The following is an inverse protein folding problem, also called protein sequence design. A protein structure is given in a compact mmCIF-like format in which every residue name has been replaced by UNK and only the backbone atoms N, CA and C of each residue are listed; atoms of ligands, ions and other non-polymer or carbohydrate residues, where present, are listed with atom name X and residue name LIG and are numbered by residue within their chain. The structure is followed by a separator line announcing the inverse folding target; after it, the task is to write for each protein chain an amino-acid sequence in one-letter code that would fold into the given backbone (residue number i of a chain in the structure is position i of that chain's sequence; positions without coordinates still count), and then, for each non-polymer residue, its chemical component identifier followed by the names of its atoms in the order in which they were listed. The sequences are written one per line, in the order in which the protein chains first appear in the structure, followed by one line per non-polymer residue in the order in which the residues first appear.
data_IF_386733070889
#
_entry.id   IF_386733070889
#
_cell.length_a   1.000
_cell.length_b   1.000
_cell.length_c   1.000
_cell.angle_alpha   90.00
_cell.angle_beta   90.00
_cell.angle_gamma   90.00
#
_symmetry.space_group_name_H-M   'P 1'
#
loop_
_entity.id
_entity.type
_entity.pdbx_description
1 polymer ?
#
# COMPACT_ATOMS: atom_id res chain seq x y z
N UNK A 1 1.72 -12.83 14.00
CA UNK A 1 1.60 -12.06 13.84
C UNK A 1 0.74 -11.26 14.17
N UNK A 2 0.97 -10.80 15.19
CA UNK A 2 0.47 -9.79 16.81
C UNK A 2 0.39 -8.58 16.31
N UNK A 3 -0.63 -7.16 15.57
CA UNK A 3 -0.30 -6.30 15.37
C UNK A 3 -1.12 -5.14 16.67
N UNK A 4 0.33 -4.99 17.29
CA UNK A 4 0.32 -3.35 18.45
C UNK A 4 -0.84 -2.83 17.14
N UNK A 5 -1.83 -2.32 18.53
CA UNK A 5 -3.38 -1.24 18.05
C UNK A 5 -2.78 0.17 18.38
N UNK A 6 -1.50 0.24 17.31
CA UNK A 6 -1.11 2.06 17.14
C UNK A 6 -3.12 2.62 16.99
N UNK A 7 -2.97 4.22 17.98
CA UNK A 7 -3.92 4.69 17.98
C UNK A 7 -4.68 5.16 16.58
N UNK A 8 -5.67 4.46 16.34
CA UNK A 8 -5.92 5.09 14.59
C UNK A 8 -6.37 5.98 14.57
N UNK A 9 -5.64 6.79 13.29
CA UNK A 9 -6.15 8.11 13.16
C UNK A 9 -7.47 8.18 12.28
N UNK A 10 -7.94 9.16 12.70
CA UNK A 10 -8.97 9.19 11.71
C UNK A 10 -8.77 10.33 10.87
N UNK A 11 -9.61 10.77 9.76
CA UNK A 11 -9.65 11.62 8.92
C UNK A 11 -10.87 12.61 9.27
N UNK A 12 -10.83 13.97 9.49
CA UNK A 12 -12.15 14.56 9.90
C UNK A 12 -12.44 15.18 8.69
N UNK A 13 -13.21 15.20 7.69
CA UNK A 13 -14.00 16.04 6.60
C UNK A 13 -15.36 16.89 7.41
N UNK A 14 -15.99 17.69 6.85
CA UNK A 14 -17.39 19.03 7.30
C UNK A 14 -18.01 17.91 8.04
N UNK A 15 -18.15 16.76 6.52
CA UNK A 15 -19.59 15.78 6.91
C UNK A 15 -19.29 14.68 7.19
N UNK A 16 -17.88 13.78 7.35
CA UNK A 16 -17.85 12.79 7.17
C UNK A 16 -16.15 12.44 8.09
N UNK A 17 -16.17 11.25 8.67
CA UNK A 17 -15.58 11.03 9.54
C UNK A 17 -14.84 9.68 9.01
N UNK A 18 -13.49 9.28 8.90
CA UNK A 18 -13.48 7.82 8.21
C UNK A 18 -12.14 7.56 8.18
N UNK A 19 -11.45 5.98 8.37
CA UNK A 19 -10.50 5.38 8.96
C UNK A 19 -9.95 4.64 7.57
N UNK A 20 -9.60 4.61 6.40
CA UNK A 20 -9.70 3.46 5.32
C UNK A 20 -8.29 3.12 5.31
N UNK A 21 -8.13 2.00 5.88
CA UNK A 21 -6.85 1.27 6.09
C UNK A 21 -7.07 -0.53 5.12
N UNK A 22 -5.94 -0.36 3.73
CA UNK A 22 -6.19 -1.65 2.77
C UNK A 22 -5.10 -2.56 3.16
N UNK A 23 -5.26 -3.72 2.47
CA UNK A 23 -4.17 -4.17 2.94
C UNK A 23 -4.20 -5.10 1.16
N UNK A 24 -2.96 -4.29 0.25
CA UNK A 24 -3.14 -4.24 -1.01
C UNK A 24 -1.90 -5.31 -1.70
N UNK A 25 -2.28 -6.14 -2.61
CA UNK A 25 -1.53 -7.13 -2.58
C UNK A 25 -1.65 -7.47 -4.14
N UNK A 26 -0.37 -7.28 -5.21
CA UNK A 26 -0.65 -7.38 -6.32
C UNK A 26 0.09 -8.87 -6.97
N UNK A 27 0.19 -9.55 -8.03
CA UNK A 27 1.26 -9.90 -8.36
C UNK A 27 1.54 -10.00 -9.96
N UNK A 28 2.37 -9.77 -10.73
CA UNK A 28 3.04 -10.13 -11.84
C UNK A 28 2.31 -10.67 -13.02
N UNK A 29 2.05 -10.74 -13.85
CA UNK A 29 1.36 -11.67 -14.87
C UNK A 29 2.18 -12.50 -15.20
N UNK A 30 1.67 -13.67 -15.03
CA UNK A 30 2.03 -15.26 -14.84
C UNK A 30 3.13 -15.61 -13.81
N UNK A 31 2.81 -15.10 -12.62
CA UNK A 31 3.59 -14.86 -11.39
C UNK A 31 5.25 -14.86 -11.68
N UNK A 32 5.60 -13.80 -12.41
CA UNK A 32 7.04 -14.35 -13.07
C UNK A 32 8.03 -13.49 -11.94
N UNK A 33 8.89 -13.85 -11.47
CA UNK A 33 10.13 -13.05 -11.03
C UNK A 33 10.54 -11.70 -11.50
N UNK A 34 9.72 -10.92 -11.62
CA UNK A 34 10.16 -9.94 -12.12
C UNK A 34 10.47 -8.65 -11.35
N UNK A 35 10.34 -8.98 -9.82
CA UNK A 35 10.42 -7.82 -9.48
C UNK A 35 11.85 -7.73 -8.75
N UNK A 36 12.96 -8.11 -9.72
CA UNK A 36 14.30 -8.08 -8.74
C UNK A 36 14.99 -7.06 -9.16
N UNK A 37 16.39 -6.99 -8.56
CA UNK A 37 16.96 -5.40 -8.72
C UNK A 37 17.84 -5.62 -10.30
N UNK A 38 17.47 -4.56 -10.95
CA UNK A 38 17.33 -3.18 -10.96
C UNK A 38 15.90 -2.96 -10.99
N UNK A 39 14.86 -3.94 -11.51
CA UNK A 39 13.50 -3.16 -12.35
C UNK A 39 12.41 -2.70 -10.74
N UNK A 40 12.78 -3.62 -10.09
CA UNK A 40 12.12 -3.38 -8.53
C UNK A 40 12.43 -1.75 -8.29
N UNK A 41 13.16 -1.25 -8.41
CA UNK A 41 13.34 0.33 -8.09
C UNK A 41 12.33 1.23 -8.88
N UNK A 42 12.34 1.17 -10.43
CA UNK A 42 11.54 1.93 -11.05
C UNK A 42 10.01 1.52 -10.78
N UNK A 43 9.75 0.39 -10.44
CA UNK A 43 8.37 -0.07 -10.15
C UNK A 43 8.20 0.05 -9.00
N UNK A 44 8.55 0.67 -8.11
CA UNK A 44 8.28 1.31 -6.82
C UNK A 44 7.82 2.86 -6.89
N UNK A 45 8.84 3.41 -8.30
CA UNK A 45 8.12 5.09 -8.20
C UNK A 45 6.49 5.31 -8.19
N UNK A 46 6.00 4.61 -9.54
CA UNK A 46 4.57 4.94 -10.05
C UNK A 46 3.46 4.77 -8.54
N UNK A 47 4.12 3.63 -7.44
CA UNK A 47 3.16 3.39 -6.67
C UNK A 47 3.07 4.48 -5.36
N UNK A 48 4.58 5.34 -5.45
CA UNK A 48 4.77 6.24 -4.15
C UNK A 48 4.28 7.89 -5.06
N UNK A 49 4.31 7.82 -6.24
CA UNK A 49 4.01 9.05 -6.80
C UNK A 49 2.29 9.93 -7.01
N UNK A 50 1.73 8.51 -6.88
CA UNK A 50 -0.02 8.19 -7.02
C UNK A 50 -0.81 8.48 -6.35
#
# INVERSE_FOLDING_TARGET
MEKVNKEKEYHHESHIVYSCQYHVIFCPKYRRSVLDPPIDGRWKQPIIEG
#
